data_IF_825772598703
#
_entry.id   IF_825772598703
#
_cell.length_a   1.000
_cell.length_b   1.000
_cell.length_c   1.000
_cell.angle_alpha   90.00
_cell.angle_beta   90.00
_cell.angle_gamma   90.00
#
_symmetry.space_group_name_H-M   'P 1'
#
loop_
_entity.id
_entity.type
_entity.pdbx_description
1 polymer ?
#
# COMPACT_ATOMS: atom_id res chain seq x y z
N UNK A 1 -15.50 -36.51 -48.85
CA UNK A 1 -15.72 -35.19 -48.87
C UNK A 1 -15.91 -34.49 -47.00
N UNK A 2 -17.03 -35.20 -46.75
CA UNK A 2 -17.68 -34.83 -45.35
C UNK A 2 -16.48 -35.32 -44.30
N UNK A 3 -15.57 -36.73 -44.26
CA UNK A 3 -15.06 -36.95 -43.54
C UNK A 3 -13.24 -36.27 -43.34
N UNK A 4 -13.03 -35.80 -44.45
CA UNK A 4 -11.73 -35.11 -44.42
C UNK A 4 -12.06 -33.65 -43.69
N UNK A 5 -13.25 -32.87 -43.78
CA UNK A 5 -13.69 -31.63 -42.83
C UNK A 5 -13.64 -31.89 -41.99
N UNK A 6 -14.59 -32.85 -41.27
CA UNK A 6 -14.51 -33.55 -40.01
C UNK A 6 -12.95 -33.50 -39.02
N UNK A 7 -12.29 -33.83 -39.97
CA UNK A 7 -10.94 -33.89 -39.91
C UNK A 7 -10.07 -32.99 -39.24
N UNK A 8 -10.58 -31.85 -40.43
CA UNK A 8 -9.62 -30.68 -40.18
C UNK A 8 -10.74 -29.59 -39.29
N UNK A 9 -11.41 -29.67 -38.56
CA UNK A 9 -12.49 -28.82 -37.81
C UNK A 9 -12.14 -29.96 -36.53
N UNK A 10 -11.83 -31.24 -36.07
CA UNK A 10 -10.77 -31.46 -35.19
C UNK A 10 -9.93 -30.87 -34.57
N UNK A 11 -8.40 -31.01 -36.07
CA UNK A 11 -7.43 -30.50 -35.60
C UNK A 11 -7.59 -28.68 -35.58
N UNK A 12 -8.45 -28.33 -36.09
CA UNK A 12 -8.56 -26.58 -35.83
C UNK A 12 -9.16 -26.28 -34.73
N UNK A 13 -9.71 -27.04 -33.76
CA UNK A 13 -10.49 -27.08 -32.46
C UNK A 13 -9.14 -27.72 -31.47
N UNK A 14 -8.62 -28.18 -31.99
CA UNK A 14 -7.41 -28.67 -30.76
C UNK A 14 -6.65 -27.50 -30.84
N UNK A 15 -5.92 -27.50 -31.82
CA UNK A 15 -5.31 -25.89 -31.75
C UNK A 15 -5.72 -24.85 -31.29
N UNK A 16 -6.77 -24.50 -31.38
CA UNK A 16 -7.47 -23.26 -30.71
C UNK A 16 -7.44 -23.63 -29.19
N UNK A 17 -7.76 -24.65 -28.97
CA UNK A 17 -7.93 -25.01 -27.45
C UNK A 17 -6.16 -25.37 -26.58
N UNK A 18 -5.75 -25.38 -27.53
CA UNK A 18 -3.87 -25.32 -27.40
C UNK A 18 -3.39 -23.78 -27.23
N UNK A 19 -3.79 -22.90 -28.30
CA UNK A 19 -3.59 -21.57 -27.97
C UNK A 19 -4.28 -20.77 -26.59
N UNK A 20 -5.70 -21.57 -26.56
CA UNK A 20 -6.34 -20.48 -25.52
C UNK A 20 -5.46 -21.06 -23.99
N UNK A 21 -5.22 -22.37 -23.68
CA UNK A 21 -4.85 -22.56 -22.73
C UNK A 21 -3.10 -22.00 -22.55
N UNK A 22 -2.52 -21.84 -23.87
CA UNK A 22 -1.03 -21.12 -23.45
C UNK A 22 -1.35 -19.64 -23.49
N UNK A 23 -2.23 -18.75 -24.17
CA UNK A 23 -2.78 -17.58 -23.70
C UNK A 23 -2.75 -17.63 -21.96
N UNK A 24 -3.79 -18.18 -21.20
CA UNK A 24 -4.10 -18.61 -20.05
C UNK A 24 -3.23 -18.42 -19.02
N UNK A 25 -2.30 -19.42 -19.34
CA UNK A 25 -0.96 -19.79 -18.31
C UNK A 25 0.19 -18.59 -18.81
N UNK A 26 -0.03 -17.63 -20.12
CA UNK A 26 1.17 -16.39 -20.21
C UNK A 26 0.55 -15.47 -19.54
N UNK A 27 -1.24 -15.14 -19.07
CA UNK A 27 -1.43 -14.30 -18.19
C UNK A 27 -1.18 -14.49 -17.05
N UNK A 28 -1.29 -15.42 -16.67
CA UNK A 28 -1.59 -16.26 -15.23
C UNK A 28 0.22 -15.98 -14.47
N UNK A 29 1.12 -16.05 -15.49
CA UNK A 29 2.69 -15.82 -15.41
C UNK A 29 2.80 -14.52 -15.05
N UNK A 30 2.12 -13.69 -16.45
CA UNK A 30 2.21 -12.14 -16.38
C UNK A 30 2.14 -11.37 -15.11
N UNK A 31 1.01 -11.87 -14.39
CA UNK A 31 0.12 -11.16 -13.06
C UNK A 31 1.01 -11.56 -12.07
N UNK A 32 1.53 -12.95 -11.80
CA UNK A 32 2.51 -13.42 -11.14
C UNK A 32 3.72 -11.91 -11.09
N UNK A 33 4.58 -12.09 -12.41
CA UNK A 33 5.55 -11.11 -12.74
C UNK A 33 5.44 -9.92 -12.09
N UNK A 34 4.22 -9.60 -12.46
CA UNK A 34 3.51 -8.30 -12.05
C UNK A 34 3.42 -7.90 -10.64
N UNK A 35 3.04 -8.94 -9.47
CA UNK A 35 3.05 -8.83 -7.95
C UNK A 35 4.32 -8.84 -7.62
N UNK A 36 5.01 -9.25 -8.53
CA UNK A 36 6.87 -9.92 -7.68
C UNK A 36 7.29 -8.11 -8.13
N UNK A 37 7.38 -7.91 -9.29
CA UNK A 37 7.66 -6.70 -9.72
C UNK A 37 6.88 -4.97 -8.71
N UNK A 38 6.02 -5.12 -8.17
CA UNK A 38 4.68 -4.01 -7.53
C UNK A 38 5.96 -4.24 -6.03
N UNK A 39 6.02 -5.07 -6.00
CA UNK A 39 6.91 -5.78 -4.40
C UNK A 39 8.11 -5.16 -4.46
N UNK A 40 9.06 -5.27 -5.48
CA UNK A 40 10.04 -4.77 -5.49
C UNK A 40 10.48 -3.44 -5.36
N UNK A 41 9.59 -2.55 -6.40
CA UNK A 41 9.23 -1.36 -6.40
C UNK A 41 8.66 -0.64 -4.70
N UNK A 42 7.99 -1.06 -4.32
CA UNK A 42 7.50 -1.01 -2.33
C UNK A 42 8.79 -1.49 -1.79
N UNK A 43 8.96 -2.25 -1.78
CA UNK A 43 10.67 -2.03 -1.19
C UNK A 43 11.37 -1.15 -1.49
N UNK A 44 11.59 -0.76 -2.83
CA UNK A 44 12.75 0.41 -3.33
C UNK A 44 12.38 1.66 -2.39
N UNK A 45 10.87 2.25 -2.90
CA UNK A 45 10.12 3.26 -2.33
C UNK A 45 10.36 3.31 -0.92
N UNK A 46 10.48 2.59 -0.50
CA UNK A 46 10.37 2.87 1.87
C UNK A 46 11.50 2.58 2.28
N UNK A 47 12.69 1.90 1.35
CA UNK A 47 13.95 1.43 1.29
C UNK A 47 14.88 3.79 1.07
N UNK A 48 14.13 4.27 0.35
CA UNK A 48 14.73 5.33 -0.32
C UNK A 48 14.19 6.73 0.54
N UNK A 49 12.76 6.02 0.97
CA UNK A 49 12.15 7.11 2.37
C UNK A 49 13.14 6.86 3.84
N UNK A 50 12.57 6.23 3.85
CA UNK A 50 13.52 5.42 5.47
C UNK A 50 14.71 6.23 5.34
N UNK A 51 15.66 5.47 4.21
CA UNK A 51 17.34 5.96 4.27
C UNK A 51 17.88 7.78 4.07
N UNK A 52 16.64 8.00 3.45
CA UNK A 52 17.17 9.64 3.32
C UNK A 52 16.56 10.25 4.85
N UNK A 53 15.13 10.40 5.43
CA UNK A 53 15.19 10.59 6.77
C UNK A 53 16.32 10.06 7.96
N UNK A 54 16.75 8.49 7.98
CA UNK A 54 18.30 8.11 8.88
C UNK A 54 19.18 8.89 8.39
N UNK A 55 19.40 8.70 7.27
CA UNK A 55 20.68 10.12 7.37
C UNK A 55 20.68 11.41 7.78
N UNK A 56 19.77 11.65 7.36
CA UNK A 56 19.46 13.26 8.15
C UNK A 56 19.19 13.18 9.37
N UNK A 57 18.73 12.27 10.53
CA UNK A 57 18.43 12.11 11.23
C UNK A 57 19.98 12.00 12.01
N UNK A 58 21.17 11.20 11.51
CA UNK A 58 22.31 10.37 11.90
C UNK A 58 23.19 12.10 11.88
N UNK A 59 22.90 12.06 10.99
CA UNK A 59 23.60 13.65 10.80
C UNK A 59 23.60 14.91 11.98
N UNK A 60 22.14 15.15 12.05
CA UNK A 60 21.55 16.01 13.08
C UNK A 60 22.23 15.67 14.06
N UNK A 61 22.11 14.34 15.10
CA UNK A 61 22.54 13.76 15.98
C UNK A 61 24.05 14.21 16.22
N UNK A 62 24.52 13.71 15.52
CA UNK A 62 26.20 14.00 15.33
C UNK A 62 26.42 15.54 15.87
N UNK A 63 25.84 16.40 14.91
CA UNK A 63 25.72 17.80 15.53
C UNK A 63 25.24 18.27 16.62
N UNK A 64 24.05 18.08 17.20
CA UNK A 64 23.68 18.12 18.55
C UNK A 64 24.66 17.44 19.74
N UNK A 65 25.29 16.13 19.32
CA UNK A 65 26.74 15.66 20.19
C UNK A 65 27.74 17.02 20.31
N UNK A 66 28.31 17.40 19.21
CA UNK A 66 28.88 18.50 19.19
C UNK A 66 28.81 19.36 20.11
N UNK A 67 27.55 20.01 19.49
CA UNK A 67 26.83 21.39 20.73
C UNK A 67 26.71 21.32 22.04
N UNK A 68 26.09 20.10 22.03
CA UNK A 68 25.97 19.88 23.89
C UNK A 68 26.57 20.53 24.88
N UNK A 69 28.25 20.69 24.93
CA UNK A 69 28.70 21.38 25.51
C UNK A 69 29.18 22.62 25.70
N UNK A 70 29.31 22.94 24.22
CA UNK A 70 29.44 24.83 23.64
C UNK A 70 28.59 25.46 23.40
N UNK A 71 27.10 24.67 22.80
CA UNK A 71 26.22 25.97 22.59
C UNK A 71 24.50 25.24 22.46
N UNK A 72 24.51 24.67 23.97
CA UNK A 72 23.44 23.88 24.83
C UNK A 72 22.31 24.44 24.03
N UNK A 73 21.86 25.55 23.47
CA UNK A 73 20.16 26.57 22.73
C UNK A 73 20.34 25.55 21.69
N UNK A 74 21.61 25.41 20.85
CA UNK A 74 21.14 24.78 19.33
C UNK A 74 21.20 23.38 19.37
N UNK A 75 21.64 22.57 20.38
CA UNK A 75 21.90 21.56 20.26
C UNK A 75 20.64 21.00 20.98
N UNK A 76 19.94 21.40 21.63
CA UNK A 76 18.13 21.63 21.89
C UNK A 76 17.13 21.93 20.40
N UNK A 77 17.98 22.38 19.48
CA UNK A 77 17.33 22.77 17.87
C UNK A 77 17.25 21.84 17.16
N UNK A 78 18.58 21.29 17.47
CA UNK A 78 18.64 20.14 16.67
C UNK A 78 18.07 18.75 16.85
N UNK A 79 18.09 18.79 18.11
CA UNK A 79 16.86 17.55 18.90
C UNK A 79 15.41 17.81 18.40
N UNK A 80 15.08 18.65 18.34
CA UNK A 80 13.43 19.02 18.01
C UNK A 80 13.63 18.66 16.51
N UNK A 81 14.33 18.75 15.63
CA UNK A 81 14.48 18.91 14.59
C UNK A 81 14.21 17.42 14.14
N UNK A 82 15.53 16.59 14.85
CA UNK A 82 15.62 15.00 14.47
C UNK A 82 14.28 14.31 14.83
N UNK A 83 13.51 14.83 15.92
CA UNK A 83 11.97 14.30 16.40
C UNK A 83 10.99 14.79 15.28
N UNK A 84 11.27 15.93 15.11
CA UNK A 84 9.93 16.21 13.33
C UNK A 84 10.43 15.23 12.46
N UNK A 85 11.54 15.15 12.35
CA UNK A 85 11.93 14.50 10.59
C UNK A 85 11.60 12.97 11.47
N UNK A 86 12.06 11.89 12.54
CA UNK A 86 11.37 10.96 12.88
C UNK A 86 9.72 10.81 12.33
N UNK A 87 8.97 11.75 13.14
CA UNK A 87 7.50 11.41 13.36
C UNK A 87 6.95 11.72 11.60
N UNK A 88 7.63 12.58 10.64
CA UNK A 88 7.34 12.52 9.53
C UNK A 88 7.47 11.59 8.46
N UNK A 89 8.75 10.92 8.93
CA UNK A 89 8.85 9.77 8.40
C UNK A 89 8.05 8.52 8.60
N UNK A 90 7.95 8.57 9.53
CA UNK A 90 6.72 7.32 10.50
C UNK A 90 5.57 7.57 9.69
N UNK A 91 5.21 8.75 9.94
CA UNK A 91 3.61 9.51 8.43
C UNK A 91 3.60 8.94 7.55
N UNK A 92 5.02 9.13 6.90
CA UNK A 92 4.71 9.05 5.36
C UNK A 92 5.06 6.87 4.80
N UNK A 93 5.82 6.27 5.87
CA UNK A 93 5.90 5.11 5.63
C UNK A 93 4.57 4.14 5.72
N UNK A 94 3.73 5.27 7.11
CA UNK A 94 2.43 4.36 7.38
C UNK A 94 1.33 4.68 5.97
N UNK A 95 1.66 5.84 5.51
CA UNK A 95 0.47 6.31 4.14
C UNK A 95 0.87 5.09 3.18
N UNK A 96 2.33 4.90 3.03
CA UNK A 96 2.57 4.16 2.16
C UNK A 96 2.18 2.66 2.05
N UNK A 97 2.54 2.43 3.46
CA UNK A 97 1.96 0.80 3.85
C UNK A 97 0.51 1.01 3.71
N UNK A 98 -0.46 1.79 4.04
CA UNK A 98 -1.85 1.57 4.03
C UNK A 98 -2.15 1.57 2.47
N UNK A 99 -1.44 2.07 1.49
CA UNK A 99 -1.56 2.27 0.42
C UNK A 99 -1.45 0.58 -0.50
N UNK A 100 -0.63 0.53 0.34
CA UNK A 100 0.21 -1.23 -0.46
C UNK A 100 -0.67 -2.52 0.81
N UNK A 101 -1.58 -2.21 1.39
CA UNK A 101 -2.21 -3.17 2.40
C UNK A 101 -3.58 -2.99 1.65
N UNK A 102 -4.01 -4.49 0.55
CA UNK A 102 -5.43 -3.70 0.58
C UNK A 102 -6.60 -3.90 1.83
N UNK A 103 -6.72 -2.32 1.72
CA UNK A 103 -7.70 -2.05 2.91
C UNK A 103 -8.77 -2.61 3.13
N UNK A 104 -9.32 -3.28 4.54
CA UNK A 104 -9.30 -3.97 5.26
C UNK A 104 -11.27 -2.73 5.37
N UNK A 105 -11.91 -2.92 4.90
CA UNK A 105 -13.05 -2.29 6.04
C UNK A 105 -12.79 -2.02 7.48
N UNK A 106 -12.66 -2.82 8.27
CA UNK A 106 -12.75 -3.04 9.50
C UNK A 106 -11.39 -1.70 10.06
N UNK A 107 -10.27 -1.57 9.32
CA UNK A 107 -9.17 -0.77 9.54
C UNK A 107 -9.87 0.84 9.21
N UNK A 108 -10.28 0.71 7.74
CA UNK A 108 -10.87 2.22 7.63
C UNK A 108 -11.48 2.70 8.40
N UNK A 109 -12.89 1.92 8.85
CA UNK A 109 -14.02 2.21 9.47
C UNK A 109 -13.15 2.51 11.14
N UNK A 110 -12.17 1.99 11.65
CA UNK A 110 -11.17 2.11 13.24
C UNK A 110 -10.55 3.94 12.97
N UNK A 111 -9.72 3.67 11.90
CA UNK A 111 -9.48 5.36 11.32
C UNK A 111 -10.43 6.16 11.20
N UNK A 112 -11.67 6.43 10.72
CA UNK A 112 -12.63 7.00 10.72
C UNK A 112 -13.11 7.14 11.68
N UNK A 113 -13.13 6.40 12.87
CA UNK A 113 -13.57 6.51 14.69
C UNK A 113 -12.63 7.90 14.73
N UNK A 114 -11.27 7.16 14.75
CA UNK A 114 -10.07 8.33 15.28
C UNK A 114 -10.38 9.84 14.84
N UNK A 115 -10.47 9.51 13.46
CA UNK A 115 -10.37 10.96 13.18
C UNK A 115 -11.75 11.99 13.09
N UNK A 116 -12.86 11.42 12.98
CA UNK A 116 -13.81 12.41 13.12
C UNK A 116 -14.07 12.22 14.97
N UNK A 117 -14.11 11.48 15.82
CA UNK A 117 -14.15 11.63 16.99
C UNK A 117 -13.15 13.07 17.83
N UNK A 118 -11.84 13.15 17.04
CA UNK A 118 -10.95 14.14 16.67
C UNK A 118 -11.51 15.55 16.60
N UNK A 119 -12.08 15.25 15.01
CA UNK A 119 -13.22 16.67 14.89
C UNK A 119 -14.40 17.07 15.92
N UNK A 120 -14.56 16.17 16.65
CA UNK A 120 -16.00 16.33 17.16
C UNK A 120 -17.09 15.85 17.14
N UNK A 121 -17.22 14.75 15.46
CA UNK A 121 -18.20 14.36 14.93
C UNK A 121 -18.40 13.17 15.50
N UNK A 122 -19.72 13.03 15.80
CA UNK A 122 -20.88 11.86 16.15
C UNK A 122 -19.80 10.90 15.50
N UNK A 123 -19.52 9.31 15.47
CA UNK A 123 -19.92 8.74 14.66
C UNK A 123 -19.89 7.58 15.21
N UNK A 124 -21.05 6.60 14.10
CA UNK A 124 -21.87 5.67 14.26
C UNK A 124 -21.83 4.75 13.27
N UNK A 125 -21.14 2.85 13.76
CA UNK A 125 -20.97 1.95 12.99
C UNK A 125 -22.42 0.67 12.97
N UNK A 126 -22.97 0.46 12.53
CA UNK A 126 -23.32 -1.04 12.60
C UNK A 126 -23.72 -1.97 11.29
N UNK A 127 -22.60 -3.17 11.71
CA UNK A 127 -21.88 -4.23 11.07
C UNK A 127 -23.18 -5.46 11.33
N UNK A 128 -24.14 -5.19 10.28
CA UNK A 128 -24.57 -6.60 10.31
C UNK A 128 -24.43 -7.19 9.16
N UNK A 129 -23.61 -7.79 8.68
CA UNK A 129 -23.42 -8.44 7.58
C UNK A 129 -22.48 -9.72 7.41
N UNK A 130 -22.58 -10.44 6.59
CA UNK A 130 -21.53 -11.98 6.33
C UNK A 130 -20.25 -11.31 6.03
N UNK A 131 -19.23 -12.45 5.78
CA UNK A 131 -17.83 -12.02 5.22
C UNK A 131 -18.08 -11.50 3.46
N UNK A 132 -17.38 -10.59 3.42
CA UNK A 132 -17.62 -10.00 2.17
C UNK A 132 -16.33 -10.77 1.21
N UNK A 133 -16.51 -10.68 0.23
CA UNK A 133 -15.18 -11.16 -1.10
C UNK A 133 -14.52 -9.93 -1.08
N UNK A 134 -12.90 -10.24 -0.88
CA UNK A 134 -11.68 -9.37 -0.25
C UNK A 134 -12.08 -8.05 -1.15
N UNK A 135 -12.17 -8.42 -2.66
CA UNK A 135 -12.33 -6.93 -3.85
C UNK A 135 -13.60 -6.27 -3.20
N UNK A 136 -14.83 -6.67 -2.86
CA UNK A 136 -16.04 -6.09 -2.46
C UNK A 136 -15.71 -5.04 -1.16
N UNK A 137 -14.79 -5.77 -0.09
CA UNK A 137 -14.23 -5.51 0.82
C UNK A 137 -13.23 -4.25 0.43
N UNK A 138 -12.43 -4.31 -0.24
CA UNK A 138 -11.21 -3.24 -0.45
C UNK A 138 -11.93 -2.00 -1.29
N UNK A 139 -13.19 -2.15 -1.64
CA UNK A 139 -13.59 -1.12 -2.51
C UNK A 139 -14.45 0.00 -1.67
N UNK A 140 -15.32 -0.98 -0.45
CA UNK A 140 -16.14 -0.19 0.57
C UNK A 140 -14.82 0.44 1.42
N UNK A 141 -13.87 -0.25 1.66
CA UNK A 141 -12.78 0.46 2.67
C UNK A 141 -12.40 2.24 2.00
N UNK A 142 -11.91 1.29 0.81
CA UNK A 142 -11.82 2.91 0.12
C UNK A 142 -12.77 4.07 0.09
N UNK A 143 -14.02 3.60 0.18
CA UNK A 143 -15.27 4.59 -0.27
C UNK A 143 -15.50 5.14 1.37
N UNK A 144 -15.35 4.48 2.29
CA UNK A 144 -15.19 4.62 3.70
C UNK A 144 -14.24 5.69 4.05
N UNK A 145 -13.17 5.68 3.74
CA UNK A 145 -11.87 6.69 3.59
C UNK A 145 -11.97 7.80 2.88
N UNK A 146 -12.88 7.83 2.14
CA UNK A 146 -12.56 8.93 0.99
C UNK A 146 -13.95 9.90 1.55
N UNK A 147 -15.33 9.13 2.52
CA UNK A 147 -16.62 9.93 2.77
C UNK A 147 -15.61 10.48 4.08
N UNK A 148 -14.93 10.01 4.76
CA UNK A 148 -14.46 10.44 5.96
C UNK A 148 -13.16 11.86 5.75
N UNK A 149 -12.64 11.79 5.00
CA UNK A 149 -11.75 12.81 3.78
C UNK A 149 -12.17 14.07 3.50
N UNK A 150 -14.23 13.71 3.22
CA UNK A 150 -14.53 14.66 2.64
C UNK A 150 -15.39 15.80 3.57
N UNK A 151 -15.65 15.17 4.76
CA UNK A 151 -16.45 15.38 5.68
C UNK A 151 -15.17 16.93 6.90
#
# INVERSE_FOLDING_TARGET
>A
LNELLVGVSAVAGRLLIQANQQLSMAREQIGRLAVGEERLRFARDLHDLLGHSLSVIALKSELAGRLIQSTPGLAAHEVEDIEKVARDALREVREVVAGYRQPTLAAELAGAREALTAAGIEFRVDQDHAALPPAVEAVLAWAVREGVTNV
#
